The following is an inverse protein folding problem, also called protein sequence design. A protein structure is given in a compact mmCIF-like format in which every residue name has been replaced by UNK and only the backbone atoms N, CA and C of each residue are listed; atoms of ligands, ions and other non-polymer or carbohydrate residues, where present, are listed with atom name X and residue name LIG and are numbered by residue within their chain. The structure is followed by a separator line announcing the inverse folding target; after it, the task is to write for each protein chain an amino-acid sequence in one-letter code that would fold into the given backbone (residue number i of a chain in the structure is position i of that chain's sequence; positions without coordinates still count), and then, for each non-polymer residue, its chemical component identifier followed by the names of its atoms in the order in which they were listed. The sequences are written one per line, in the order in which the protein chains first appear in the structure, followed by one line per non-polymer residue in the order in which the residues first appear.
data_IF_203679199593
#
_entry.id   IF_203679199593
#
_cell.length_a   1.000
_cell.length_b   1.000
_cell.length_c   1.000
_cell.angle_alpha   90.00
_cell.angle_beta   90.00
_cell.angle_gamma   90.00
#
_symmetry.space_group_name_H-M   'P 1'
#
loop_
_entity.id
_entity.type
_entity.pdbx_description
1 polymer ?
#
# COMPACT_ATOMS: atom_id res chain seq x y z
N UNK A 1 9.68 -36.71 16.56
CA UNK A 1 9.70 -35.79 15.48
C UNK A 1 9.09 -34.18 15.93
N UNK A 2 9.18 -33.28 16.01
CA UNK A 2 8.80 -32.31 16.66
C UNK A 2 7.96 -31.57 14.76
N UNK A 3 6.62 -31.88 14.56
CA UNK A 3 6.45 -31.34 13.27
C UNK A 3 6.22 -29.62 13.16
N UNK A 4 7.23 -28.91 12.78
CA UNK A 4 7.22 -27.66 12.86
C UNK A 4 6.12 -27.47 12.18
N UNK A 5 5.31 -26.32 13.09
CA UNK A 5 4.29 -26.10 12.80
C UNK A 5 4.58 -24.89 11.84
N UNK A 6 3.79 -25.19 10.59
CA UNK A 6 4.27 -24.10 9.63
C UNK A 6 3.18 -22.96 9.46
N UNK A 7 3.77 -22.06 9.76
CA UNK A 7 2.81 -20.82 9.97
C UNK A 7 2.29 -20.51 8.77
N UNK A 8 1.15 -20.27 9.00
CA UNK A 8 0.33 -19.38 7.45
C UNK A 8 0.83 -18.02 7.00
N UNK A 9 1.10 -18.51 5.74
CA UNK A 9 1.79 -16.97 5.21
C UNK A 9 0.41 -15.58 5.13
N UNK A 10 1.05 -14.89 5.33
CA UNK A 10 -0.21 -13.84 5.96
C UNK A 10 -0.15 -12.59 4.27
N UNK A 11 0.69 -13.14 3.33
CA UNK A 11 1.20 -11.90 2.39
C UNK A 11 -0.17 -12.00 1.57
N UNK A 12 -0.96 -12.96 0.94
CA UNK A 12 -1.95 -12.51 0.44
C UNK A 12 -3.12 -11.69 0.93
N UNK A 13 -3.52 -11.59 2.50
CA UNK A 13 -4.43 -10.73 3.05
C UNK A 13 -3.75 -9.38 3.45
N UNK A 14 -2.59 -9.12 3.10
CA UNK A 14 -2.10 -8.26 3.77
C UNK A 14 -1.74 -7.52 1.88
N UNK A 15 -1.84 -8.52 0.66
CA UNK A 15 -2.21 -7.78 -0.40
C UNK A 15 -3.57 -7.41 -0.76
N UNK A 16 -4.32 -7.82 -0.14
CA UNK A 16 -5.93 -7.44 -0.04
C UNK A 16 -5.84 -6.43 0.39
N UNK A 17 -5.68 -6.10 1.46
CA UNK A 17 -5.58 -4.97 2.16
C UNK A 17 -5.24 -3.82 1.54
N UNK A 18 -3.68 -3.91 0.67
CA UNK A 18 -2.87 -2.76 -0.08
C UNK A 18 -3.82 -2.19 -1.06
N UNK A 19 -4.39 -3.29 -1.43
CA UNK A 19 -4.96 -2.92 -3.05
C UNK A 19 -6.38 -2.41 -3.28
N UNK A 20 -7.31 -2.88 -2.09
CA UNK A 20 -8.30 -2.43 -1.36
C UNK A 20 -7.64 -0.79 -1.04
N UNK A 21 -7.15 -0.12 -0.41
CA UNK A 21 -6.44 0.88 -0.25
C UNK A 21 -6.34 1.97 -1.55
N UNK A 22 -5.72 1.18 -2.23
CA UNK A 22 -4.80 1.84 -3.12
C UNK A 22 -6.16 2.19 -4.40
N UNK A 23 -7.19 1.36 -4.31
CA UNK A 23 -8.10 1.80 -5.14
C UNK A 23 -9.27 2.55 -4.47
N UNK A 24 -9.40 2.90 -3.22
CA UNK A 24 -10.35 3.55 -2.49
C UNK A 24 -9.33 4.90 -2.84
N UNK A 25 -7.98 5.38 -2.67
CA UNK A 25 -7.79 6.42 -3.17
C UNK A 25 -7.49 6.96 -4.58
N UNK A 26 -7.54 5.59 -5.56
CA UNK A 26 -7.66 6.46 -7.08
C UNK A 26 -8.97 6.80 -7.18
N UNK A 27 -10.17 6.42 -6.38
CA UNK A 27 -11.44 6.89 -6.69
C UNK A 27 -11.44 7.74 -6.17
N UNK A 28 -11.07 8.20 -4.88
CA UNK A 28 -11.14 9.52 -4.63
C UNK A 28 -10.57 10.55 -4.99
N UNK A 29 -9.02 10.69 -5.73
CA UNK A 29 -8.57 11.20 -6.54
C UNK A 29 -9.36 11.51 -8.24
N UNK A 30 -9.86 10.54 -8.60
CA UNK A 30 -11.26 10.52 -9.91
C UNK A 30 -12.42 11.41 -9.26
N UNK A 31 -12.64 11.57 -8.07
CA UNK A 31 -13.93 12.19 -7.39
C UNK A 31 -15.18 11.46 -7.54
N UNK A 32 -14.94 10.17 -7.72
CA UNK A 32 -16.01 9.42 -7.36
C UNK A 32 -16.43 9.14 -6.10
N UNK A 33 -16.21 9.54 -5.40
CA UNK A 33 -17.00 9.66 -3.59
C UNK A 33 -17.47 10.82 -3.54
N UNK A 34 -19.04 10.99 -2.46
CA UNK A 34 -19.32 11.99 -2.61
C UNK A 34 -19.81 12.27 -0.73
N UNK A 35 -20.11 13.58 -0.05
CA UNK A 35 -20.04 13.34 1.43
C UNK A 35 -18.42 13.28 2.19
N UNK A 36 -18.76 13.13 3.35
CA UNK A 36 -17.55 13.16 4.66
C UNK A 36 -16.10 11.73 3.67
N UNK A 37 -15.88 12.29 2.82
CA UNK A 37 -15.13 11.23 1.59
C UNK A 37 -13.89 10.98 2.89
N UNK A 38 -13.10 11.63 3.56
CA UNK A 38 -11.78 11.80 4.67
C UNK A 38 -12.19 10.95 5.39
N UNK A 39 -13.06 11.41 5.83
CA UNK A 39 -13.60 10.30 7.74
C UNK A 39 -13.50 9.24 6.82
N UNK A 40 -14.59 9.08 5.81
CA UNK A 40 -15.06 6.98 5.36
C UNK A 40 -13.69 6.70 5.26
N UNK A 41 -12.22 7.42 4.33
CA UNK A 41 -11.36 7.06 4.27
C UNK A 41 -10.40 6.40 5.47
N UNK A 42 -10.56 7.77 6.12
CA UNK A 42 -10.01 7.53 7.83
C UNK A 42 -10.18 6.19 8.77
N UNK A 43 -11.78 5.91 8.69
CA UNK A 43 -11.78 4.43 9.49
C UNK A 43 -11.36 3.84 8.76
N UNK A 44 -11.77 3.62 7.52
CA UNK A 44 -11.26 1.90 6.51
C UNK A 44 -9.87 1.69 6.93
N UNK A 45 -9.02 2.85 6.73
CA UNK A 45 -7.26 2.96 7.21
C UNK A 45 -7.22 2.26 8.37
N UNK A 46 -7.82 3.24 9.01
CA UNK A 46 -7.55 2.61 10.94
C UNK A 46 -8.12 1.34 10.94
N UNK A 47 -9.17 0.82 10.43
CA UNK A 47 -8.95 -0.80 10.62
C UNK A 47 -8.66 -1.92 9.81
N UNK A 48 -8.26 -1.30 9.28
CA UNK A 48 -6.97 -1.94 8.27
C UNK A 48 -5.33 -2.38 8.76
N UNK A 49 -5.36 -1.18 9.72
CA UNK A 49 -4.44 -0.60 10.83
C UNK A 49 -3.70 -2.25 11.52
N UNK A 50 -4.50 -2.66 11.98
CA UNK A 50 -4.52 -3.38 12.97
C UNK A 50 -4.18 -5.02 12.16
N UNK A 51 -4.71 -5.71 11.10
CA UNK A 51 -4.90 -6.45 10.59
C UNK A 51 -3.14 -6.55 9.88
N UNK A 52 -2.65 -5.43 9.46
CA UNK A 52 -1.28 -5.34 8.58
C UNK A 52 -0.44 -5.57 9.97
N UNK A 53 -0.73 -5.01 10.78
CA UNK A 53 0.68 -4.89 12.11
C UNK A 53 0.52 -6.62 12.46
N UNK A 54 -0.40 -6.89 12.42
CA UNK A 54 -0.28 -8.54 12.89
C UNK A 54 0.46 -9.08 11.96
N UNK A 55 0.21 -9.10 10.66
CA UNK A 55 0.72 -9.82 9.41
C UNK A 55 2.37 -9.38 9.21
N UNK A 56 2.30 -8.11 9.21
CA UNK A 56 4.18 -7.64 9.38
C UNK A 56 4.60 -8.38 10.64
N UNK A 57 4.02 -8.97 11.51
CA UNK A 57 4.74 -9.51 12.97
C UNK A 57 4.61 -11.05 12.57
N UNK A 58 3.56 -11.56 12.09
CA UNK A 58 3.96 -12.62 11.70
C UNK A 58 4.99 -12.95 10.57
N UNK A 59 5.24 -12.59 9.94
CA UNK A 59 6.51 -12.34 8.53
C UNK A 59 7.79 -12.48 9.89
N UNK A 60 7.44 -11.54 10.57
CA UNK A 60 9.27 -11.42 11.07
C UNK A 60 9.35 -12.99 12.21
N UNK A 61 8.13 -13.17 12.39
CA UNK A 61 7.87 -14.87 13.30
C UNK A 61 8.72 -15.67 12.45
N UNK A 62 8.41 -15.78 11.47
CA UNK A 62 8.79 -16.63 10.03
C UNK A 62 9.94 -16.40 9.63
N UNK A 63 11.01 -15.42 10.08
CA UNK A 63 11.77 -14.93 9.75
C UNK A 63 11.73 -14.37 8.29
N UNK A 64 10.58 -13.67 7.75
CA UNK A 64 11.29 -13.52 6.82
C UNK A 64 11.01 -11.59 6.86
N UNK A 65 11.92 -11.41 7.20
CA UNK A 65 12.59 -9.95 7.35
C UNK A 65 12.15 -8.95 6.58
N UNK A 66 12.27 -9.19 4.95
CA UNK A 66 12.06 -8.23 4.11
C UNK A 66 10.51 -8.06 4.14
N UNK A 67 9.73 -9.24 4.06
CA UNK A 67 8.36 -8.86 3.90
C UNK A 67 7.71 -8.26 5.22
N UNK A 68 8.30 -8.95 6.07
CA UNK A 68 7.74 -8.31 7.65
C UNK A 68 7.88 -6.62 7.88
N UNK A 69 9.27 -6.17 7.01
CA UNK A 69 9.58 -4.83 6.99
C UNK A 69 8.97 -3.94 6.00
N UNK A 70 8.14 -4.48 4.93
CA UNK A 70 7.61 -4.01 3.82
C UNK A 70 6.37 -3.81 4.32
N UNK A 71 5.56 -4.84 5.14
CA UNK A 71 4.54 -4.60 5.36
C UNK A 71 4.39 -3.72 6.74
N UNK A 72 5.45 -3.71 7.27
CA UNK A 72 5.36 -2.89 9.04
C UNK A 72 5.42 -1.26 8.84
N UNK A 73 6.41 -1.21 7.28
CA UNK A 73 6.28 0.48 6.95
C UNK A 73 4.74 0.67 6.24
N UNK A 74 3.97 -0.41 5.19
CA UNK A 74 2.69 -0.34 5.06
C UNK A 74 1.75 -0.11 5.93
N UNK A 75 2.02 -0.85 6.88
CA UNK A 75 1.17 -0.39 7.88
C UNK A 75 1.22 0.71 8.83
N UNK A 76 2.21 1.59 8.97
CA UNK A 76 2.59 2.70 9.38
C UNK A 76 1.95 3.72 8.48
N UNK A 77 2.71 3.58 6.92
CA UNK A 77 1.92 5.12 6.30
C UNK A 77 0.60 4.80 6.00
N UNK A 78 -0.11 3.70 5.44
CA UNK A 78 -1.41 3.86 4.96
C UNK A 78 -2.33 3.30 6.30
N UNK A 79 -2.10 2.57 7.36
CA UNK A 79 -3.14 2.09 8.15
C UNK A 79 -2.76 3.21 9.65
N UNK A 80 -1.80 3.74 9.81
CA UNK A 80 -1.94 4.72 11.00
C UNK A 80 -1.29 5.98 10.97
N UNK A 81 -0.49 6.42 9.73
CA UNK A 81 -0.18 7.74 9.94
C UNK A 81 -1.56 8.71 8.63
N UNK A 82 -1.85 7.61 7.89
CA UNK A 82 -3.39 7.83 6.82
C UNK A 82 -4.11 7.99 7.31
N UNK A 83 -4.88 6.76 8.14
CA UNK A 83 -6.23 6.92 9.08
C UNK A 83 -6.01 8.30 9.31
N UNK A 84 -4.83 8.53 10.71
CA UNK A 84 -5.24 9.37 11.36
C UNK A 84 -4.85 11.23 10.57
N UNK A 85 -4.45 10.92 9.40
CA UNK A 85 -4.37 12.15 8.48
C UNK A 85 -5.85 12.54 7.85
N UNK A 86 -6.57 11.08 7.47
CA UNK A 86 -7.66 11.34 6.70
C UNK A 86 -8.67 11.67 7.90
N UNK A 87 -8.59 11.03 8.79
CA UNK A 87 -9.51 11.80 9.61
C UNK A 87 -9.80 13.22 10.47
N UNK A 88 -8.25 13.45 10.60
CA UNK A 88 -7.71 14.70 10.58
C UNK A 88 -8.52 15.77 9.52
N UNK A 89 -8.21 15.38 8.72
CA UNK A 89 -8.89 16.79 7.31
C UNK A 89 -10.43 16.40 7.14
N UNK A 90 -11.16 15.10 7.50
CA UNK A 90 -12.24 15.05 7.36
C UNK A 90 -13.15 15.74 8.46
N UNK A 91 -12.17 16.00 10.06
CA UNK A 91 -12.75 16.94 11.16
C UNK A 91 -12.98 18.40 10.42
N UNK A 92 -11.48 18.28 10.12
CA UNK A 92 -10.76 19.92 9.75
C UNK A 92 -11.97 20.34 8.47
N UNK A 93 -12.60 19.77 8.13
CA UNK A 93 -13.03 19.93 6.75
C UNK A 93 -14.70 20.30 7.39
N UNK A 94 -15.17 19.52 8.03
CA UNK A 94 -16.87 19.93 9.01
C UNK A 94 -16.20 20.79 10.20
N UNK A 95 -15.06 20.95 10.53
CA UNK A 95 -15.54 22.44 11.88
C UNK A 95 -14.87 23.57 11.28
N UNK A 96 -14.08 23.69 9.78
CA UNK A 96 -13.62 24.97 8.97
C UNK A 96 -12.16 24.87 9.70
N UNK A 97 -11.47 24.72 9.75
CA UNK A 97 -10.01 24.75 9.95
C UNK A 97 -9.28 23.90 8.58
N UNK A 98 -7.87 24.46 8.51
CA UNK A 98 -7.14 24.26 7.36
C UNK A 98 -6.01 23.43 8.26
N UNK A 99 -5.79 22.08 7.52
CA UNK A 99 -4.51 21.31 8.10
C UNK A 99 -3.20 21.34 7.05
N UNK A 100 -2.09 21.75 7.52
CA UNK A 100 -1.22 21.60 6.61
C UNK A 100 -0.90 20.24 5.64
N UNK A 101 -1.07 20.51 4.55
CA UNK A 101 -0.77 18.87 3.61
C UNK A 101 0.81 18.93 2.93
N UNK A 102 1.28 19.82 3.30
CA UNK A 102 2.53 19.62 3.28
C UNK A 102 3.28 18.59 4.31
N UNK A 103 3.29 19.14 5.45
CA UNK A 103 3.66 17.89 6.83
C UNK A 103 3.35 16.39 6.62
N UNK A 104 1.90 16.44 6.10
CA UNK A 104 1.26 15.01 5.62
C UNK A 104 2.21 14.68 4.71
N UNK A 105 2.50 14.67 3.31
CA UNK A 105 3.26 14.25 2.91
C UNK A 105 4.80 14.24 3.08
N UNK A 106 5.01 14.58 3.91
CA UNK A 106 6.54 14.30 4.54
C UNK A 106 6.65 12.58 4.78
N UNK A 107 5.82 12.23 5.38
CA UNK A 107 6.14 10.59 5.87
C UNK A 107 5.78 9.78 4.83
N UNK A 108 4.88 10.08 3.89
CA UNK A 108 5.23 9.19 2.47
C UNK A 108 5.96 9.30 1.54
N UNK A 109 6.83 10.66 1.54
CA UNK A 109 8.08 10.39 1.13
C UNK A 109 8.92 9.70 1.88
N UNK A 110 9.39 9.87 3.16
CA UNK A 110 10.56 8.69 3.84
C UNK A 110 9.90 7.32 3.37
N UNK A 111 8.55 7.13 3.85
CA UNK A 111 8.09 5.93 2.98
C UNK A 111 8.79 5.07 1.66
N UNK A 112 8.44 6.08 0.99
CA UNK A 112 8.88 5.80 -0.65
C UNK A 112 10.39 5.67 -0.54
N UNK A 113 11.37 5.91 0.36
CA UNK A 113 12.88 6.58 0.26
C UNK A 113 13.04 5.09 0.64
N UNK A 114 12.61 4.51 1.85
CA UNK A 114 12.48 3.17 2.01
C UNK A 114 12.13 2.09 1.55
N UNK A 115 11.16 2.35 0.49
CA UNK A 115 11.05 1.07 -0.45
C UNK A 115 11.85 1.02 -1.63
N UNK A 116 13.06 2.10 -1.71
CA UNK A 116 14.08 1.70 -2.90
C UNK A 116 14.55 0.58 -2.94
N UNK A 117 15.09 0.67 -1.00
CA UNK A 117 15.92 -0.52 -1.37
C UNK A 117 15.27 -2.12 -1.41
N UNK A 118 13.99 -2.11 -0.97
CA UNK A 118 13.20 -2.98 -1.12
C UNK A 118 12.94 -3.86 -2.42
N UNK A 119 12.57 -2.52 -2.91
CA UNK A 119 12.63 -2.65 -5.17
C UNK A 119 13.77 -3.37 -5.19
N UNK A 120 14.83 -2.61 -4.78
CA UNK A 120 16.47 -3.72 -5.15
C UNK A 120 16.31 -4.60 -4.84
N UNK A 121 16.12 -4.91 -3.37
CA UNK A 121 15.83 -6.30 -2.96
C UNK A 121 14.88 -7.30 -4.12
N UNK A 122 13.80 -7.10 -4.17
CA UNK A 122 13.52 -8.11 -4.89
C UNK A 122 13.30 -8.03 -6.61
N UNK A 123 13.98 -7.35 -7.22
CA UNK A 123 14.23 -7.54 -8.56
C UNK A 123 14.46 -8.65 -9.25
N UNK A 124 15.24 -9.05 -9.09
CA UNK A 124 15.46 -10.31 -9.01
C UNK A 124 15.05 -11.70 -8.90
N UNK A 125 13.72 -11.40 -7.88
CA UNK A 125 13.62 -12.97 -6.85
C UNK A 125 11.42 -12.88 -6.98
N UNK A 126 11.05 -11.25 -7.41
CA UNK A 126 9.72 -11.22 -7.09
C UNK A 126 9.47 -11.27 -8.79
N UNK A 127 7.69 -11.89 -8.98
CA UNK A 127 7.28 -12.08 -9.54
C UNK A 127 6.95 -10.67 -10.61
N UNK A 128 7.02 -10.71 -12.23
CA UNK A 128 6.81 -9.41 -12.45
C UNK A 128 6.10 -8.18 -12.02
N UNK A 129 4.47 -9.23 -12.00
CA UNK A 129 2.89 -7.76 -10.96
C UNK A 129 3.72 -7.58 -9.95
N UNK A 130 4.24 -7.98 -8.82
CA UNK A 130 4.91 -8.07 -8.14
C UNK A 130 5.77 -7.28 -7.61
N UNK A 131 7.07 -7.32 -8.68
CA UNK A 131 7.24 -5.76 -9.15
C UNK A 131 6.90 -4.66 -9.28
N UNK A 132 6.41 -4.68 -10.10
CA UNK A 132 5.74 -3.77 -10.71
C UNK A 132 4.67 -2.79 -9.55
N UNK A 133 3.64 -3.70 -8.91
CA UNK A 133 2.97 -2.90 -7.82
C UNK A 133 3.95 -2.57 -6.98
N UNK A 134 4.98 -3.03 -6.34
CA UNK A 134 5.78 -2.26 -5.28
C UNK A 134 6.70 -0.69 -6.23
N UNK A 135 6.87 -1.35 -6.89
CA UNK A 135 7.50 0.25 -7.97
C UNK A 135 6.56 0.87 -8.23
N UNK A 136 5.01 0.91 -8.84
CA UNK A 136 4.23 1.39 -8.97
C UNK A 136 3.75 2.29 -7.94
N UNK A 137 3.86 1.69 -6.38
CA UNK A 137 3.86 1.82 -5.23
C UNK A 137 5.02 2.97 -4.70
N UNK A 138 6.10 2.95 -4.82
CA UNK A 138 6.90 3.53 -4.81
C UNK A 138 7.23 5.07 -5.14
N UNK A 139 6.68 4.97 -6.27
CA UNK A 139 6.57 6.01 -7.73
C UNK A 139 5.34 6.94 -6.98
N UNK A 140 4.45 6.19 -6.72
CA UNK A 140 3.05 7.74 -6.19
C UNK A 140 3.50 8.63 -4.64
N UNK A 141 4.18 7.40 -4.03
CA UNK A 141 4.57 7.77 -2.40
C UNK A 141 5.38 9.11 -2.52
N UNK A 142 6.56 8.75 -3.91
CA UNK A 142 7.61 10.08 -3.79
C UNK A 142 6.80 11.21 -4.58
N UNK A 143 5.71 11.23 -5.67
CA UNK A 143 5.02 12.13 -6.17
C UNK A 143 4.16 12.90 -4.92
N UNK A 144 3.82 12.36 -3.62
CA UNK A 144 2.98 12.96 -3.20
C UNK A 144 3.75 14.26 -2.55
N UNK A 145 4.85 13.90 -2.30
CA UNK A 145 5.69 15.59 -1.68
C UNK A 145 5.57 16.45 -2.39
N UNK A 146 6.49 16.67 -4.03
CA UNK A 146 6.19 17.55 -4.95
C UNK A 146 4.43 18.34 -5.06
N UNK A 147 3.62 17.35 -5.05
CA UNK A 147 2.49 17.65 -5.19
C UNK A 147 1.95 18.39 -4.26
N UNK A 148 2.37 18.22 -3.56
CA UNK A 148 1.82 19.01 -1.87
C UNK A 148 2.52 20.58 -2.01
N UNK A 149 3.71 20.83 -2.39
CA UNK A 149 4.49 22.15 -2.68
C UNK A 149 4.01 22.60 -3.56
N UNK A 150 2.80 21.94 -4.40
CA UNK A 150 2.20 22.94 -5.67
C UNK A 150 2.77 22.54 -6.78
N UNK A 151 4.05 22.27 -7.00
CA UNK A 151 4.73 21.94 -8.29
C UNK A 151 3.96 20.49 -8.90
N UNK A 152 3.31 21.34 -10.16
CA UNK A 152 2.58 20.53 -11.49
C UNK A 152 1.37 19.78 -10.82
N UNK A 153 1.28 20.14 -9.81
CA UNK A 153 -0.15 19.40 -8.72
C UNK A 153 -1.27 18.83 -9.55
N UNK A 154 -1.93 19.69 -10.78
CA UNK A 154 -2.59 18.93 -11.78
C UNK A 154 -2.24 17.54 -12.03
N UNK A 155 -1.62 17.73 -12.60
CA UNK A 155 -0.46 16.70 -13.54
C UNK A 155 -0.18 15.87 -12.52
N UNK A 156 0.42 15.98 -11.55
CA UNK A 156 0.71 14.79 -10.48
C UNK A 156 -0.26 14.01 -9.73
N UNK A 157 -0.95 14.95 -9.43
CA UNK A 157 -2.25 14.04 -9.19
C UNK A 157 -2.75 13.34 -9.85
N UNK A 158 -3.04 13.93 -10.93
CA UNK A 158 -3.29 12.89 -11.76
C UNK A 158 -2.63 11.26 -11.92
N UNK A 159 -0.53 11.23 -12.22
CA UNK A 159 -0.05 10.92 -12.48
C UNK A 159 -0.38 9.58 -11.31
N UNK A 160 -0.41 10.08 -9.81
CA UNK A 160 -0.51 9.62 -8.53
C UNK A 160 -1.93 8.56 -8.71
N UNK A 161 -2.93 9.14 -9.01
CA UNK A 161 -4.34 8.42 -9.20
C UNK A 161 -4.16 7.29 -9.79
N UNK A 162 -3.65 7.25 -11.12
CA UNK A 162 -3.25 6.35 -12.43
C UNK A 162 -2.01 5.21 -11.74
N UNK A 163 -1.37 5.25 -10.88
CA UNK A 163 -0.63 4.79 -10.48
C UNK A 163 -1.03 3.74 -9.33
N UNK A 164 -1.73 4.55 -8.55
CA UNK A 164 -2.72 3.92 -7.46
C UNK A 164 -3.31 2.58 -7.84
N UNK A 165 -4.24 3.26 -9.61
CA UNK A 165 -4.85 2.26 -10.03
C UNK A 165 -4.02 0.88 -10.23
N UNK A 166 -3.05 1.01 -10.75
CA UNK A 166 -2.10 0.42 -11.05
C UNK A 166 -1.57 -0.75 -10.34
N UNK A 167 -1.32 -0.32 -8.87
CA UNK A 167 -1.21 -1.15 -7.65
C UNK A 167 -2.35 -1.90 -6.90
N UNK A 168 -3.65 -1.20 -7.20
CA UNK A 168 -4.79 -2.06 -7.06
C UNK A 168 -4.62 -3.25 -7.82
N UNK A 169 -4.78 -2.89 -9.47
CA UNK A 169 -4.59 -4.32 -10.09
C UNK A 169 -3.85 -5.40 -10.19
N UNK A 170 -2.59 -4.90 -9.96
CA UNK A 170 -1.34 -5.26 -10.00
C UNK A 170 -1.12 -6.29 -9.19
N UNK A 171 -1.46 -5.85 -7.48
CA UNK A 171 -1.64 -6.26 -6.44
C UNK A 171 -3.04 -7.11 -6.36
N UNK A 172 -4.18 -6.84 -6.84
CA UNK A 172 -5.34 -7.95 -6.75
C UNK A 172 -4.84 -9.07 -8.02
N UNK A 173 -4.20 -8.73 -9.05
CA UNK A 173 -3.74 -10.16 -9.79
C UNK A 173 -2.65 -11.19 -8.87
N UNK A 174 -1.75 -10.99 -7.98
CA UNK A 174 -1.21 -11.29 -6.88
C UNK A 174 -1.62 -12.06 -5.64
N UNK A 175 -2.77 -11.25 -5.41
CA UNK A 175 -3.89 -11.56 -4.33
C UNK A 175 -4.33 -13.30 -4.98
N UNK A 176 -5.06 -13.07 -5.82
CA UNK A 176 -5.73 -14.05 -6.72
C UNK A 176 -4.94 -14.95 -6.56
N UNK A 177 -3.98 -15.04 -7.46
CA UNK A 177 -2.69 -16.43 -7.84
C UNK A 177 -2.58 -16.86 -6.57
N UNK A 178 -2.13 -15.90 -5.40
CA UNK A 178 -1.55 -16.19 -4.25
C UNK A 178 -2.48 -17.23 -3.35
N UNK A 179 -3.92 -16.94 -3.07
CA UNK A 179 -5.05 -17.75 -2.97
C UNK A 179 -5.28 -19.08 -3.73
N UNK A 180 -5.01 -18.62 -4.81
CA UNK A 180 -5.32 -20.04 -5.73
C UNK A 180 -4.57 -21.28 -5.55
N UNK A 181 -3.04 -20.30 -5.32
CA UNK A 181 -1.86 -21.78 -4.75
C UNK A 181 -2.46 -21.98 -3.42
N UNK A 182 -2.39 -21.47 -2.39
CA UNK A 182 -2.65 -21.66 -1.24
C UNK A 182 -4.12 -22.46 -1.09
N UNK A 183 -5.28 -22.37 -2.05
CA UNK A 183 -6.31 -23.54 -2.15
C UNK A 183 -5.74 -24.80 -3.01
N UNK A 184 -4.85 -25.29 -3.11
CA UNK A 184 -4.09 -25.79 -4.02
C UNK A 184 -4.27 -25.78 -5.73
N UNK A 185 -5.04 -24.79 -6.44
CA UNK A 185 -4.96 -24.43 -7.51
C UNK A 185 -3.69 -24.03 -8.27
N UNK A 186 -4.10 -24.35 -9.75
CA UNK A 186 -2.31 -23.63 -10.32
C UNK A 186 -2.35 -22.16 -10.00
N UNK A 187 -1.64 -21.22 -10.00
CA UNK A 187 -1.78 -20.22 -9.66
C UNK A 187 -1.58 -19.62 -10.97
N UNK A 188 -1.87 -18.44 -11.18
CA UNK A 188 -2.27 -17.31 -11.83
C UNK A 188 -0.56 -17.31 -12.65
N UNK A 189 -0.20 -16.93 -13.80
CA UNK A 189 0.71 -16.40 -14.26
C UNK A 189 1.24 -14.91 -14.19
N UNK A 190 2.44 -14.91 -13.22
CA UNK A 190 2.63 -13.48 -12.95
C UNK A 190 3.66 -13.44 -14.00
N UNK A 191 4.33 -13.77 -14.50
CA UNK A 191 5.67 -13.69 -15.20
C UNK A 191 6.66 -13.60 -14.53
N UNK A 192 8.14 -14.08 -15.02
CA UNK A 192 9.15 -14.37 -14.40
C UNK A 192 9.82 -13.23 -13.74
N UNK A 193 11.06 -13.12 -12.72
CA UNK A 193 11.54 -11.90 -12.51
C UNK A 193 11.50 -10.84 -13.68
N UNK A 194 11.45 -9.50 -13.38
CA UNK A 194 12.02 -8.50 -14.70
C UNK A 194 13.26 -8.66 -15.20
N UNK A 195 13.97 -8.76 -13.99
CA UNK A 195 15.74 -8.04 -13.75
C UNK A 195 16.46 -9.80 -13.87
N UNK A 196 17.40 -10.08 -14.29
CA UNK A 196 18.46 -11.23 -13.89
C UNK A 196 19.26 -10.97 -12.99
#
# INVERSE_FOLDING_TARGET
MDQKRELGNPGAALTFIFTMLSACAWAQYMGFFSGPVYLALGAVHLACYIPYLIGAVLFYIKGDTLNGSIFLIFATLFGGIGAFLNLLYGIAEIAGFEVCRQMAAIPYFWGAMSMIPLIVSVRKTASAMTFICYASAAAFLTLMLPASFGIMKEQLDLIIAWLNLVVAFAGMYTLISALLAAGGCKPLPEGSPLFK
#
